data_IF_311214163242
#
_entry.id   IF_311214163242
#
_cell.length_a   1.000
_cell.length_b   1.000
_cell.length_c   1.000
_cell.angle_alpha   90.00
_cell.angle_beta   90.00
_cell.angle_gamma   90.00
#
_symmetry.space_group_name_H-M   'P 1'
#
loop_
_entity.id
_entity.type
_entity.pdbx_description
1 polymer ?
#
# COMPACT_ATOMS: atom_id res chain seq x y z
N UNK A 1 -73.03 4.55 6.77
CA UNK A 1 -73.31 4.97 7.42
C UNK A 1 -72.01 5.37 7.86
N UNK A 2 -72.01 6.77 7.82
CA UNK A 2 -72.33 8.01 9.16
C UNK A 2 -71.01 7.63 10.59
N UNK A 3 -70.31 8.30 10.63
CA UNK A 3 -70.01 9.69 11.07
C UNK A 3 -69.15 9.66 12.35
N UNK A 4 -68.27 9.56 13.07
CA UNK A 4 -67.88 11.78 13.21
C UNK A 4 -66.57 10.95 14.28
N UNK A 5 -65.42 11.72 14.20
CA UNK A 5 -64.99 13.05 14.89
C UNK A 5 -65.24 13.17 16.60
N UNK A 6 -63.76 13.00 17.10
CA UNK A 6 -63.39 14.61 17.67
C UNK A 6 -61.95 13.96 18.85
N UNK A 7 -60.88 14.51 18.24
CA UNK A 7 -60.29 16.07 19.00
C UNK A 7 -60.34 15.59 20.42
N UNK A 8 -58.81 16.00 20.47
CA UNK A 8 -58.09 16.91 21.00
C UNK A 8 -56.83 16.52 22.32
N UNK A 9 -55.58 17.62 21.98
CA UNK A 9 -54.29 17.64 22.54
C UNK A 9 -54.92 18.61 23.77
N UNK A 10 -54.01 18.13 25.26
CA UNK A 10 -53.05 18.81 25.03
C UNK A 10 -51.52 18.55 25.94
N UNK A 11 -50.29 19.31 25.81
CA UNK A 11 -49.30 19.21 26.24
C UNK A 11 -49.39 19.92 27.45
N UNK A 12 -47.98 19.74 28.23
CA UNK A 12 -47.19 20.38 28.60
C UNK A 12 -45.61 19.29 29.39
N UNK A 13 -44.65 19.83 29.12
CA UNK A 13 -43.48 20.20 29.33
C UNK A 13 -42.99 19.96 30.47
N UNK A 14 -41.88 19.10 30.81
CA UNK A 14 -40.19 19.58 31.58
C UNK A 14 -39.46 18.98 31.54
N UNK A 15 -38.28 19.32 30.74
CA UNK A 15 -37.36 18.79 31.02
C UNK A 15 -36.24 19.19 32.35
N UNK A 16 -35.35 18.58 32.66
CA UNK A 16 -33.90 19.36 32.86
C UNK A 16 -32.79 18.33 32.34
N UNK A 17 -31.93 18.66 31.96
CA UNK A 17 -30.31 18.13 31.83
C UNK A 17 -30.16 17.05 32.35
N UNK A 18 -28.88 16.28 31.68
CA UNK A 18 -28.27 15.42 31.78
C UNK A 18 -27.45 15.64 30.01
N UNK A 19 -26.29 16.57 30.37
CA UNK A 19 -24.93 15.98 30.02
C UNK A 19 -24.90 15.35 28.76
N UNK A 20 -24.70 15.73 27.26
CA UNK A 20 -24.15 15.47 26.16
C UNK A 20 -23.07 14.52 26.33
N UNK A 21 -22.18 13.91 26.13
CA UNK A 21 -20.92 13.26 25.99
C UNK A 21 -20.50 14.03 24.56
N UNK A 22 -18.99 14.95 25.02
CA UNK A 22 -18.16 15.52 24.00
C UNK A 22 -18.02 14.86 22.88
N UNK A 23 -18.54 15.40 21.92
CA UNK A 23 -18.01 15.14 20.00
C UNK A 23 -16.57 15.17 20.58
N UNK A 24 -16.35 13.73 19.94
CA UNK A 24 -14.57 13.28 20.14
C UNK A 24 -14.73 13.09 17.99
N UNK A 25 -13.78 13.59 17.92
CA UNK A 25 -13.20 13.65 16.67
C UNK A 25 -13.70 14.15 15.34
N UNK A 26 -13.86 14.88 14.90
CA UNK A 26 -13.94 15.24 13.40
C UNK A 26 -13.05 14.73 13.03
N UNK A 27 -12.66 13.64 12.20
CA UNK A 27 -12.27 13.00 11.05
C UNK A 27 -11.49 14.53 10.04
N UNK A 28 -9.68 14.77 10.15
CA UNK A 28 -9.39 16.02 9.27
C UNK A 28 -9.46 15.69 8.05
N UNK A 29 -10.03 16.38 7.54
CA UNK A 29 -11.12 16.11 6.19
C UNK A 29 -9.93 16.17 5.03
N UNK A 30 -9.74 15.02 4.06
CA UNK A 30 -8.88 14.67 2.89
C UNK A 30 -8.96 16.09 2.03
N UNK A 31 -9.61 17.30 2.41
CA UNK A 31 -9.45 18.61 1.54
C UNK A 31 -8.48 19.83 1.31
N UNK A 32 -7.40 19.12 1.99
CA UNK A 32 -5.85 19.70 2.42
C UNK A 32 -4.98 19.46 1.49
N UNK A 33 -5.41 18.89 0.60
CA UNK A 33 -4.16 18.62 -0.67
C UNK A 33 -4.36 19.39 -2.26
N UNK A 34 -5.98 19.66 -1.90
CA UNK A 34 -6.82 20.06 -3.60
C UNK A 34 -6.22 21.85 -4.04
N UNK A 35 -6.08 22.35 -2.82
CA UNK A 35 -6.22 23.81 -2.81
C UNK A 35 -5.03 24.32 -3.41
N UNK A 36 -3.82 23.91 -3.43
CA UNK A 36 -2.25 24.72 -3.12
C UNK A 36 -1.37 24.34 -4.75
N UNK A 37 -2.53 23.78 -5.88
CA UNK A 37 -1.97 23.96 -7.07
C UNK A 37 -2.17 24.80 -7.92
N UNK A 38 -1.81 25.65 -8.54
CA UNK A 38 -1.80 26.58 -9.86
C UNK A 38 -1.69 25.65 -10.75
N UNK A 39 -3.04 25.77 -11.41
CA UNK A 39 -3.07 24.94 -12.58
C UNK A 39 -3.29 26.04 -13.79
N UNK A 40 -1.96 25.56 -14.68
CA UNK A 40 -1.67 26.12 -15.83
C UNK A 40 -2.15 25.50 -17.04
N UNK A 41 -3.62 25.39 -17.62
CA UNK A 41 -4.06 24.30 -18.23
C UNK A 41 -4.09 22.95 -17.83
N UNK A 42 -3.42 22.14 -17.96
CA UNK A 42 -3.68 20.47 -17.99
C UNK A 42 -2.60 20.50 -16.75
N UNK A 43 -1.62 21.12 -16.66
CA UNK A 43 -0.16 20.99 -16.01
C UNK A 43 -0.57 21.39 -14.89
N UNK A 44 0.31 20.57 -13.43
CA UNK A 44 0.51 20.71 -12.64
C UNK A 44 2.05 21.23 -11.74
N UNK A 45 2.32 22.75 -11.69
CA UNK A 45 3.26 23.04 -11.38
C UNK A 45 3.32 23.11 -9.95
N UNK A 46 4.92 22.97 -8.95
CA UNK A 46 4.68 23.34 -7.86
C UNK A 46 6.29 23.52 -7.80
N UNK A 47 6.70 24.33 -6.87
CA UNK A 47 8.11 24.72 -6.90
C UNK A 47 9.01 23.82 -6.00
N UNK A 48 10.20 23.81 -6.10
CA UNK A 48 10.49 23.27 -5.13
C UNK A 48 10.19 23.41 -3.60
N UNK A 49 10.74 25.00 -3.30
CA UNK A 49 9.89 25.27 -1.83
C UNK A 49 9.06 24.91 -1.78
N UNK A 50 7.83 24.76 -2.39
CA UNK A 50 6.46 24.05 -2.34
C UNK A 50 6.73 22.72 -2.03
N UNK A 51 7.05 22.26 -2.43
CA UNK A 51 7.26 20.42 -2.81
C UNK A 51 7.89 20.51 -1.57
N UNK A 52 8.87 20.78 -0.82
CA UNK A 52 9.75 20.30 0.42
C UNK A 52 8.66 20.73 1.75
N UNK A 53 7.68 22.01 1.88
CA UNK A 53 6.83 22.24 2.52
C UNK A 53 5.63 21.60 2.46
N UNK A 54 5.55 20.47 1.56
CA UNK A 54 3.99 19.73 1.20
C UNK A 54 3.88 18.42 1.39
N UNK A 55 3.51 17.91 2.53
CA UNK A 55 2.99 17.21 3.45
C UNK A 55 2.18 15.67 2.55
N UNK A 56 2.83 14.85 2.07
CA UNK A 56 2.00 14.06 1.32
C UNK A 56 1.45 12.68 2.16
N UNK A 57 0.09 12.26 1.42
CA UNK A 57 -0.51 11.21 2.50
C UNK A 57 0.70 9.93 2.54
N UNK A 58 0.96 9.20 3.29
CA UNK A 58 1.96 8.05 3.48
C UNK A 58 1.85 7.02 2.94
N UNK A 59 1.87 6.28 1.92
CA UNK A 59 2.02 5.02 1.41
C UNK A 59 2.75 3.85 1.85
N UNK A 60 2.17 3.35 2.85
CA UNK A 60 3.53 2.36 3.60
C UNK A 60 3.48 1.18 2.79
N UNK A 61 4.38 0.71 2.44
CA UNK A 61 4.69 -0.94 1.91
C UNK A 61 3.63 -1.91 2.74
N UNK A 62 3.34 -2.74 1.41
CA UNK A 62 2.29 -3.76 1.54
C UNK A 62 3.33 -5.15 2.57
N UNK A 63 4.42 -5.25 1.93
CA UNK A 63 5.28 -6.36 2.42
C UNK A 63 6.53 -5.41 2.31
N UNK A 64 7.22 -5.20 3.67
CA UNK A 64 7.86 -4.23 4.03
C UNK A 64 9.30 -4.63 3.54
N UNK A 65 10.38 -4.06 2.20
CA UNK A 65 11.25 -4.48 1.61
C UNK A 65 11.09 -5.77 0.36
N UNK A 66 9.89 -5.79 0.24
CA UNK A 66 9.30 -6.83 -0.97
C UNK A 66 8.17 -6.10 -1.63
N UNK A 67 7.65 -5.24 -1.37
CA UNK A 67 6.16 -4.86 -1.98
C UNK A 67 5.66 -3.85 -1.52
N UNK A 68 6.60 -2.53 -1.90
CA UNK A 68 6.14 -1.31 -1.71
C UNK A 68 4.60 -0.83 -2.46
N UNK A 69 4.46 0.31 -1.51
CA UNK A 69 3.23 0.95 -2.29
C UNK A 69 2.87 1.25 -4.04
N UNK A 70 2.32 0.74 -4.63
CA UNK A 70 2.19 1.01 -6.27
C UNK A 70 1.59 -0.24 -6.95
N UNK A 71 1.86 -0.53 -8.48
CA UNK A 71 1.84 -1.01 -9.72
C UNK A 71 2.43 -2.04 -9.64
N UNK A 72 2.47 -3.44 -9.64
CA UNK A 72 3.93 -4.18 -9.78
C UNK A 72 3.07 -5.75 -10.41
N UNK A 73 4.06 -5.99 -11.31
CA UNK A 73 3.75 -7.27 -12.70
C UNK A 73 4.12 -8.40 -11.41
N UNK A 74 3.03 -9.64 -11.32
CA UNK A 74 4.38 -10.88 -10.79
C UNK A 74 3.69 -11.87 -12.40
N UNK A 75 5.38 -12.05 -12.82
CA UNK A 75 5.88 -12.40 -14.20
C UNK A 75 5.70 -14.05 -13.34
N UNK A 76 5.94 -15.23 -15.23
CA UNK A 76 6.68 -15.90 -15.14
C UNK A 76 5.69 -17.12 -15.88
N UNK A 77 6.13 -18.44 -16.33
CA UNK A 77 6.05 -19.28 -17.36
C UNK A 77 4.10 -19.94 -16.81
N UNK A 78 3.39 -19.92 -17.49
CA UNK A 78 2.58 -20.91 -16.86
C UNK A 78 2.78 -22.32 -15.76
N UNK A 79 2.06 -21.92 -15.07
CA UNK A 79 2.04 -23.52 -14.24
C UNK A 79 3.54 -23.67 -13.07
N UNK A 80 4.04 -22.64 -13.22
CA UNK A 80 5.44 -22.49 -12.22
C UNK A 80 5.14 -22.63 -10.95
N UNK A 81 3.64 -22.25 -10.30
CA UNK A 81 3.40 -21.80 -8.89
C UNK A 81 3.01 -20.89 -8.34
N UNK A 82 2.71 -19.41 -9.88
CA UNK A 82 2.28 -18.22 -9.28
C UNK A 82 1.11 -17.94 -8.51
N UNK A 83 0.25 -18.53 -8.87
CA UNK A 83 -1.36 -18.64 -7.97
C UNK A 83 -0.89 -19.13 -6.87
N UNK A 84 0.20 -20.05 -6.31
CA UNK A 84 0.13 -20.16 -5.14
C UNK A 84 0.72 -19.43 -4.23
N UNK A 85 2.06 -18.62 -5.48
CA UNK A 85 2.41 -17.74 -4.31
C UNK A 85 1.99 -16.44 -4.07
N UNK A 86 0.22 -15.82 -4.95
CA UNK A 86 0.10 -14.92 -5.09
C UNK A 86 -1.13 -15.16 -3.85
N UNK A 87 -1.88 -15.95 -3.69
CA UNK A 87 -2.42 -16.65 -2.57
C UNK A 87 -2.00 -17.15 -1.40
N UNK A 88 -1.24 -17.50 -1.24
CA UNK A 88 -0.48 -17.23 0.16
C UNK A 88 0.41 -16.10 0.64
N UNK A 89 0.51 -14.77 -0.11
CA UNK A 89 0.80 -13.76 0.11
C UNK A 89 -0.48 -12.91 0.33
N UNK A 90 -1.51 -13.26 -0.26
CA UNK A 90 -3.08 -12.76 -0.16
C UNK A 90 -3.47 -13.30 1.72
N UNK A 91 -3.57 -14.07 1.51
CA UNK A 91 -3.85 -15.01 2.49
C UNK A 91 -2.59 -13.83 3.88
N UNK A 92 -1.66 -14.19 3.89
CA UNK A 92 -0.84 -14.03 5.15
C UNK A 92 -0.60 -11.61 5.42
N UNK A 93 -0.51 -11.63 4.20
CA UNK A 93 -1.43 -10.15 4.26
C UNK A 93 -2.56 -9.88 4.56
N UNK A 94 -3.37 -10.60 4.54
CA UNK A 94 -4.80 -10.52 5.60
C UNK A 94 -4.87 -10.56 6.50
N UNK A 95 -3.92 -11.47 6.84
CA UNK A 95 -3.50 -11.84 8.44
C UNK A 95 -2.28 -10.96 9.16
N UNK A 96 -1.74 -10.36 9.18
CA UNK A 96 -0.44 -9.67 9.10
C UNK A 96 0.51 -10.41 9.27
N UNK A 97 0.15 -11.81 8.92
CA UNK A 97 1.73 -12.46 8.73
C UNK A 97 3.20 -12.31 7.82
N UNK A 98 3.92 -12.45 8.25
CA UNK A 98 5.22 -12.30 7.46
C UNK A 98 4.98 -13.18 6.11
N UNK A 99 5.18 -12.40 4.75
CA UNK A 99 5.52 -13.24 3.80
C UNK A 99 6.54 -13.21 3.16
N UNK A 100 7.29 -14.81 3.02
CA UNK A 100 8.70 -15.01 3.21
C UNK A 100 9.49 -14.51 3.88
N UNK A 101 9.65 -14.47 5.01
CA UNK A 101 10.25 -13.51 6.18
C UNK A 101 10.02 -12.19 6.16
N UNK A 102 9.45 -11.70 5.33
CA UNK A 102 9.47 -10.03 5.20
C UNK A 102 7.70 -9.65 5.97
N UNK A 103 8.15 -8.90 6.78
CA UNK A 103 6.42 -7.87 7.54
C UNK A 103 6.26 -7.54 6.47
N UNK A 104 4.40 -7.82 7.03
CA UNK A 104 3.32 -7.72 6.37
C UNK A 104 2.73 -6.41 7.18
N UNK A 105 2.15 -5.67 6.12
CA UNK A 105 1.19 -4.56 6.68
C UNK A 105 -0.19 -5.36 7.09
N UNK A 106 -0.97 -5.85 8.03
CA UNK A 106 -2.56 -6.11 8.02
C UNK A 106 -3.55 -5.42 7.57
N UNK A 107 -4.22 -5.98 6.51
CA UNK A 107 -5.47 -4.84 5.94
C UNK A 107 -6.18 -5.86 4.82
N UNK A 108 -7.32 -5.31 4.32
CA UNK A 108 -8.33 -6.40 3.71
C UNK A 108 -8.03 -6.29 2.13
N UNK A 109 -7.41 -7.78 1.93
CA UNK A 109 -7.13 -8.12 0.45
C UNK A 109 -8.38 -8.68 -0.69
N UNK A 110 -8.81 -8.04 -1.49
CA UNK A 110 -9.00 -8.44 -2.69
C UNK A 110 -8.28 -9.23 -3.67
N UNK A 111 -8.69 -10.37 -4.05
CA UNK A 111 -7.55 -11.78 -4.55
C UNK A 111 -9.03 -11.95 -5.80
N UNK A 112 -8.38 -11.13 -7.03
CA UNK A 112 -9.45 -11.82 -8.17
C UNK A 112 -8.94 -13.04 -8.93
N UNK A 113 -9.36 -14.24 -8.72
CA UNK A 113 -8.63 -15.26 -8.88
C UNK A 113 -9.20 -15.62 -10.60
N UNK A 114 -9.14 -14.95 -11.85
CA UNK A 114 -9.88 -15.14 -12.74
C UNK A 114 -9.47 -17.02 -14.06
N UNK A 115 -8.81 -17.27 -13.21
CA UNK A 115 -8.53 -18.64 -13.75
C UNK A 115 -8.88 -19.80 -13.12
N UNK A 116 -9.26 -19.68 -12.25
CA UNK A 116 -9.60 -20.50 -10.76
C UNK A 116 -11.01 -20.70 -10.67
N UNK A 117 -11.54 -21.65 -9.68
CA UNK A 117 -12.66 -21.77 -8.95
C UNK A 117 -12.89 -21.75 -7.30
N UNK A 118 -14.33 -21.33 -6.82
CA UNK A 118 -14.51 -21.75 -5.63
C UNK A 118 -13.53 -22.73 -4.98
N UNK A 119 -14.29 -23.92 -5.73
CA UNK A 119 -13.56 -25.00 -5.36
C UNK A 119 -12.23 -25.74 -5.16
N UNK A 120 -11.36 -24.73 -6.03
CA UNK A 120 -10.17 -25.16 -5.84
C UNK A 120 -9.46 -23.67 -5.07
N UNK A 121 -9.68 -22.96 -4.58
CA UNK A 121 -9.53 -22.24 -3.98
C UNK A 121 -9.66 -22.70 -2.54
N UNK A 122 -10.92 -23.08 -2.33
CA UNK A 122 -11.19 -24.00 -1.11
C UNK A 122 -9.78 -24.92 -0.69
N UNK A 123 -9.79 -25.90 -1.24
CA UNK A 123 -8.86 -27.10 -1.60
C UNK A 123 -7.40 -26.33 -1.02
N UNK A 124 -7.32 -25.29 -2.06
CA UNK A 124 -5.86 -24.73 -1.42
C UNK A 124 -6.06 -24.18 0.11
N UNK A 125 -6.65 -23.04 0.21
CA UNK A 125 -6.59 -22.32 1.47
C UNK A 125 -7.36 -23.75 2.74
N UNK A 126 -7.88 -25.01 2.31
CA UNK A 126 -7.84 -25.68 3.34
C UNK A 126 -6.52 -26.57 3.66
N UNK A 127 -5.52 -26.60 2.70
CA UNK A 127 -3.99 -27.27 2.74
C UNK A 127 -3.10 -26.22 3.47
N UNK A 128 -3.43 -24.59 2.96
CA UNK A 128 -2.64 -23.89 3.43
C UNK A 128 -2.78 -23.67 4.60
N UNK A 129 -3.70 -23.31 5.48
CA UNK A 129 -4.09 -22.85 6.84
C UNK A 129 -5.26 -23.54 7.31
N UNK A 130 -5.11 -23.51 8.70
CA UNK A 130 -6.52 -23.91 9.34
C UNK A 130 -7.23 -22.62 10.28
N UNK A 131 -6.51 -21.40 9.83
CA UNK A 131 -7.33 -19.62 10.24
C UNK A 131 -7.87 -19.46 9.37
N UNK A 132 -9.01 -19.02 9.46
CA UNK A 132 -10.21 -17.96 8.52
C UNK A 132 -9.58 -16.57 8.69
N UNK A 133 -9.60 -15.48 7.37
CA UNK A 133 -9.47 -14.46 7.34
C UNK A 133 -10.64 -13.79 6.84
N UNK A 134 -11.54 -12.50 7.67
CA UNK A 134 -12.54 -12.15 7.46
C UNK A 134 -11.80 -10.59 6.51
N UNK A 135 -10.15 -10.71 6.14
CA UNK A 135 -9.64 -9.67 4.95
C UNK A 135 -9.42 -10.40 4.12
N UNK A 136 -9.59 -11.58 3.79
CA UNK A 136 -9.27 -12.34 2.32
C UNK A 136 -10.64 -12.17 1.67
N UNK A 137 -10.80 -11.59 0.49
CA UNK A 137 -12.48 -11.12 0.04
C UNK A 137 -11.39 -11.91 -1.46
N UNK A 138 -12.55 -13.07 -2.23
CA UNK A 138 -12.28 -13.65 -3.27
C UNK A 138 -13.17 -13.46 -4.10
N UNK A 139 -13.07 -13.33 -5.81
CA UNK A 139 -13.78 -13.98 -6.78
C UNK A 139 -12.64 -14.28 -7.61
N UNK A 140 -13.59 -15.34 -8.28
CA UNK A 140 -13.08 -15.82 -9.43
C UNK A 140 -13.89 -15.46 -10.74
N UNK A 141 -14.61 -13.97 -10.62
CA UNK A 141 -15.29 -13.39 -11.97
C UNK A 141 -14.99 -11.54 -11.67
N UNK A 142 -14.95 -11.09 -12.84
CA UNK A 142 -14.65 -9.79 -12.71
C UNK A 142 -14.91 -9.21 -14.15
N UNK A 143 -15.67 -7.96 -14.36
CA UNK A 143 -15.52 -7.04 -15.65
C UNK A 143 -14.18 -6.94 -15.81
N UNK A 144 -13.97 -6.92 -17.58
CA UNK A 144 -12.61 -6.12 -18.16
C UNK A 144 -12.74 -4.53 -17.77
N UNK A 145 -11.25 -4.19 -18.43
CA UNK A 145 -11.10 -2.60 -18.03
C UNK A 145 -11.96 -2.00 -19.02
N UNK A 146 -12.41 -2.32 -20.03
CA UNK A 146 -13.89 -1.94 -21.04
C UNK A 146 -15.08 -1.97 -20.50
N UNK A 147 -15.34 -2.77 -19.68
CA UNK A 147 -16.38 -3.26 -19.18
C UNK A 147 -16.54 -2.67 -17.87
N UNK A 148 -15.50 -1.66 -16.61
CA UNK A 148 -16.15 -1.04 -15.63
C UNK A 148 -15.16 -1.58 -14.41
N UNK A 149 -14.17 -2.22 -15.16
CA UNK A 149 -13.45 -2.91 -13.69
C UNK A 149 -12.85 -1.87 -12.65
N UNK A 150 -12.33 -0.60 -13.40
CA UNK A 150 -11.90 0.47 -12.01
C UNK A 150 -12.93 0.95 -11.77
N UNK A 151 -14.34 1.27 -11.96
CA UNK A 151 -15.61 1.49 -11.39
C UNK A 151 -15.75 0.18 -9.91
N UNK A 152 -16.16 -0.92 -10.52
CA UNK A 152 -16.14 -1.90 -9.55
C UNK A 152 -14.92 -1.84 -8.38
N UNK A 153 -13.76 -1.76 -8.64
CA UNK A 153 -12.35 -1.22 -7.98
C UNK A 153 -12.74 -0.21 -6.80
N UNK A 154 -13.43 0.63 -7.59
CA UNK A 154 -13.57 2.30 -6.64
C UNK A 154 -15.23 1.80 -5.85
N UNK A 155 -15.99 1.04 -6.06
CA UNK A 155 -16.98 0.87 -5.35
C UNK A 155 -16.64 0.12 -3.84
N UNK A 156 -15.50 -1.52 -4.62
CA UNK A 156 -14.84 -2.30 -3.32
C UNK A 156 -14.45 -1.33 -2.35
N UNK A 157 -13.68 -0.43 -2.82
CA UNK A 157 -13.03 0.05 -1.98
C UNK A 157 -13.64 1.36 -0.83
N UNK A 158 -15.13 1.67 -1.42
CA UNK A 158 -15.27 2.78 -1.04
C UNK A 158 -16.38 2.09 0.43
N UNK A 159 -16.12 0.24 0.11
CA UNK A 159 -16.95 -0.49 1.50
C UNK A 159 -15.51 -0.86 2.43
N UNK A 160 -14.70 -1.28 2.06
CA UNK A 160 -13.31 -1.90 2.18
C UNK A 160 -12.17 -0.57 2.05
N UNK A 161 -12.46 0.57 2.91
CA UNK A 161 -11.02 1.38 2.94
C UNK A 161 -10.01 1.16 3.35
N UNK A 162 -9.88 -0.11 4.60
CA UNK A 162 -8.79 -0.66 4.55
C UNK A 162 -8.01 -1.38 3.93
N UNK A 163 -8.62 -1.77 2.70
CA UNK A 163 -7.81 -2.37 1.74
C UNK A 163 -6.75 -1.77 1.43
N UNK A 164 -5.50 -2.57 1.58
CA UNK A 164 -4.14 -2.45 1.13
C UNK A 164 -3.44 -3.26 -0.07
N UNK A 165 -4.03 -4.20 -0.45
CA UNK A 165 -3.73 -5.03 -1.48
C UNK A 165 -4.67 -5.65 -2.49
N UNK A 166 -4.70 -5.52 -3.77
CA UNK A 166 -5.43 -6.05 -4.99
C UNK A 166 -4.90 -6.65 -5.68
N UNK A 167 -4.86 -8.02 -5.83
CA UNK A 167 -4.15 -8.89 -6.79
C UNK A 167 -5.57 -9.54 -8.30
N UNK A 168 -4.49 -9.52 -9.29
CA UNK A 168 -5.04 -9.52 -10.37
C UNK A 168 -4.77 -11.05 -10.68
N UNK A 169 -4.98 -11.93 -10.94
CA UNK A 169 -4.42 -12.96 -11.94
C UNK A 169 -5.33 -14.05 -12.07
N UNK A 170 -5.89 -13.26 -14.10
CA UNK A 170 -4.24 -12.66 -14.54
C UNK A 170 -4.86 -11.60 -15.30
N UNK A 171 -3.79 -10.82 -15.91
CA UNK A 171 -3.57 -9.41 -16.57
C UNK A 171 -4.27 -9.98 -17.85
N UNK A 172 -4.64 -11.11 -18.93
CA UNK A 172 -4.87 -11.52 -19.49
C UNK A 172 -6.43 -11.57 -19.82
N UNK A 173 -7.11 -11.49 -18.52
CA UNK A 173 -8.43 -11.45 -17.91
C UNK A 173 -9.29 -10.49 -18.00
N UNK A 174 -8.80 -9.07 -17.69
CA UNK A 174 -9.21 -7.98 -17.15
C UNK A 174 -8.80 -7.17 -18.43
N UNK A 175 -7.55 -7.57 -19.38
CA UNK A 175 -7.92 -6.48 -20.93
C UNK A 175 -8.78 -6.38 -21.19
N UNK A 176 -9.21 -5.32 -21.86
CA UNK A 176 -10.06 -4.83 -22.75
C UNK A 176 -9.84 -5.46 -24.27
N UNK A 177 -10.97 -5.27 -25.26
CA UNK A 177 -11.21 -6.24 -26.56
C UNK A 177 -10.68 -5.18 -27.46
N UNK A 178 -9.31 -4.89 -27.63
CA UNK A 178 -9.12 -3.80 -28.60
C UNK A 178 -8.76 -4.62 -30.06
N UNK A 179 -8.66 -4.39 -30.84
CA UNK A 179 -8.30 -5.08 -31.96
C UNK A 179 -6.72 -5.12 -32.07
N UNK A 180 -5.99 -4.43 -31.90
CA UNK A 180 -4.58 -4.97 -31.72
C UNK A 180 -4.27 -5.33 -30.17
N UNK A 181 -4.58 -6.47 -29.96
CA UNK A 181 -4.14 -7.37 -28.17
C UNK A 181 -2.95 -7.70 -28.61
N UNK A 182 -1.84 -6.86 -27.83
CA UNK A 182 -0.95 -6.90 -27.92
C UNK A 182 0.51 -6.56 -28.03
N UNK A 183 0.00 -5.20 -28.45
CA UNK A 183 0.46 -4.28 -29.12
C UNK A 183 0.95 -3.54 -27.82
N UNK A 184 2.03 -2.71 -27.77
CA UNK A 184 2.79 -2.10 -26.55
C UNK A 184 1.74 -0.78 -26.13
N UNK A 185 0.74 -0.64 -26.89
CA UNK A 185 0.24 0.64 -26.19
C UNK A 185 -0.89 0.00 -25.45
N UNK A 186 -1.25 -1.05 -26.13
CA UNK A 186 -2.34 -1.88 -25.55
C UNK A 186 -2.02 -2.21 -23.88
N UNK A 187 -1.14 -2.78 -23.96
CA UNK A 187 -0.40 -2.95 -22.29
C UNK A 187 -0.15 -1.72 -21.56
N UNK A 188 0.50 -1.25 -21.63
CA UNK A 188 1.13 0.12 -21.39
C UNK A 188 -0.56 0.85 -20.48
N UNK A 189 -1.34 0.99 -21.33
CA UNK A 189 -2.79 1.74 -21.43
C UNK A 189 -3.23 0.94 -19.95
N UNK A 190 -3.52 -0.46 -20.43
CA UNK A 190 -3.89 -1.51 -19.21
C UNK A 190 -3.56 -0.94 -18.29
N UNK A 191 -2.17 -1.11 -17.71
CA UNK A 191 -1.39 -0.99 -16.40
C UNK A 191 -1.48 0.53 -16.08
N UNK A 192 -1.69 1.51 -16.38
CA UNK A 192 -1.42 3.14 -16.72
C UNK A 192 -3.01 3.43 -15.80
N UNK A 193 -4.20 2.79 -16.58
CA UNK A 193 -5.18 2.73 -15.51
C UNK A 193 -5.42 1.78 -14.47
N UNK A 194 -4.69 0.32 -14.31
CA UNK A 194 -4.58 0.46 -12.85
C UNK A 194 -4.02 1.10 -11.96
N UNK A 195 -2.58 1.80 -12.38
CA UNK A 195 -1.90 2.65 -11.94
C UNK A 195 -2.46 3.76 -11.16
N UNK A 196 -3.45 4.24 -11.90
CA UNK A 196 -4.15 5.85 -11.50
C UNK A 196 -5.03 5.21 -10.54
N UNK A 197 -5.67 4.05 -10.52
CA UNK A 197 -6.35 3.72 -9.32
C UNK A 197 -5.66 3.43 -8.00
N UNK A 198 -4.64 2.92 -8.04
CA UNK A 198 -3.45 2.58 -7.86
C UNK A 198 -3.30 4.00 -6.57
N UNK A 199 -2.73 4.53 -7.50
CA UNK A 199 -1.81 6.19 -6.96
C UNK A 199 -3.18 6.94 -6.42
N UNK A 200 -4.75 6.95 -7.02
CA UNK A 200 -5.55 7.50 -6.13
C UNK A 200 -5.85 7.08 -4.77
N UNK A 201 -6.32 5.88 -4.74
CA UNK A 201 -6.52 5.28 -3.62
C UNK A 201 -5.44 4.72 -2.61
N UNK A 202 -4.46 5.02 -3.15
CA UNK A 202 -3.13 4.18 -2.02
C UNK A 202 -3.79 2.61 -1.38
N UNK A 203 -3.82 2.41 -2.74
CA UNK A 203 -3.91 0.64 -2.65
C UNK A 203 -3.13 0.11 -3.29
N UNK A 204 -2.19 -0.78 -2.77
CA UNK A 204 -1.20 -1.47 -3.78
C UNK A 204 -1.76 -2.46 -4.72
N UNK A 205 -1.67 -2.60 -6.27
CA UNK A 205 -1.95 -3.34 -7.16
C UNK A 205 -1.14 -4.49 -7.69
N UNK A 206 -1.11 -5.94 -7.49
CA UNK A 206 -0.50 -6.67 -8.21
C UNK A 206 -1.35 -7.34 -9.03
N UNK A 207 -0.29 -7.36 -10.00
CA UNK A 207 -0.53 -7.99 -11.61
C UNK A 207 -0.20 -9.02 -12.09
N UNK A 208 -0.86 -10.47 -11.85
CA UNK A 208 0.24 -11.69 -12.34
C UNK A 208 -0.45 -11.81 -13.92
N UNK A 209 0.58 -12.14 -14.71
CA UNK A 209 1.22 -11.96 -16.14
C UNK A 209 2.51 -13.11 -16.27
N UNK A 210 1.79 -13.72 -17.39
CA UNK A 210 2.85 -14.68 -18.42
C UNK A 210 3.47 -14.68 -18.83
N UNK A 211 5.12 -15.06 -18.35
CA UNK A 211 6.47 -14.66 -19.80
C UNK A 211 5.98 -15.66 -20.61
N UNK A 212 7.00 -15.19 -21.81
CA UNK A 212 7.34 -15.84 -23.04
C UNK A 212 7.87 -16.86 -22.79
N UNK A 213 8.56 -18.01 -23.98
CA UNK A 213 8.98 -19.18 -23.99
C UNK A 213 10.34 -19.15 -24.57
N UNK A 214 10.39 -18.16 -24.50
CA UNK A 214 12.31 -18.17 -25.81
C UNK A 214 12.74 -16.90 -24.16
N UNK A 215 14.02 -17.40 -23.91
CA UNK A 215 15.49 -17.44 -23.59
C UNK A 215 15.89 -16.05 -23.76
N UNK A 216 15.78 -15.04 -22.69
CA UNK A 216 16.24 -13.84 -22.81
C UNK A 216 17.90 -13.82 -22.11
N UNK A 217 18.74 -13.04 -22.60
CA UNK A 217 19.95 -12.48 -21.43
C UNK A 217 19.69 -12.38 -20.07
N UNK A 218 18.72 -11.18 -20.24
CA UNK A 218 18.33 -10.34 -19.22
C UNK A 218 16.84 -10.96 -18.71
N UNK A 219 16.54 -11.50 -17.99
CA UNK A 219 15.18 -12.39 -17.09
C UNK A 219 13.81 -11.85 -17.30
N UNK A 220 13.79 -10.33 -17.19
CA UNK A 220 12.98 -9.60 -17.16
C UNK A 220 12.97 -9.36 -18.55
N UNK A 221 13.31 -9.55 -19.27
CA UNK A 221 13.09 -9.64 -21.28
C UNK A 221 11.84 -10.34 -21.60
N UNK A 222 11.74 -11.77 -20.77
CA UNK A 222 10.69 -12.88 -20.68
C UNK A 222 10.19 -12.36 -20.42
N UNK A 223 9.35 -10.84 -19.35
CA UNK A 223 8.08 -10.41 -19.65
C UNK A 223 7.41 -10.17 -20.64
N UNK A 224 6.04 -10.78 -21.24
CA UNK A 224 6.04 -10.68 -22.11
C UNK A 224 4.87 -10.26 -22.91
N UNK A 225 5.11 -9.34 -23.34
CA UNK A 225 4.28 -8.42 -24.71
C UNK A 225 5.23 -7.07 -24.48
N UNK A 226 5.68 -6.60 -24.12
CA UNK A 226 6.30 -5.37 -24.65
C UNK A 226 7.55 -4.63 -23.67
N UNK A 227 7.95 -3.79 -23.58
CA UNK A 227 8.86 -2.89 -22.62
C UNK A 227 7.70 -2.28 -22.29
N UNK A 228 6.64 -2.12 -22.90
CA UNK A 228 5.56 -1.40 -22.31
C UNK A 228 4.89 -2.23 -20.82
N UNK A 229 4.67 -3.06 -20.34
CA UNK A 229 4.30 -3.76 -18.87
C UNK A 229 5.13 -3.04 -17.94
N UNK A 230 6.54 -3.48 -18.66
CA UNK A 230 7.38 -3.19 -17.43
C UNK A 230 7.73 -1.21 -16.98
N UNK A 231 7.65 -0.50 -18.36
CA UNK A 231 7.41 0.90 -18.19
C UNK A 231 6.10 1.32 -17.67
N UNK A 232 5.15 0.77 -17.38
CA UNK A 232 3.63 1.44 -16.57
C UNK A 232 4.05 0.93 -15.37
N UNK A 233 4.69 0.05 -15.15
CA UNK A 233 4.51 -0.66 -13.37
C UNK A 233 5.52 0.01 -12.87
N UNK A 234 5.55 0.22 -11.32
CA UNK A 234 6.38 0.71 -10.43
C UNK A 234 7.29 -0.01 -9.95
N UNK A 235 7.34 -1.61 -10.28
CA UNK A 235 8.22 -2.81 -10.28
C UNK A 235 7.51 -4.23 -10.84
N UNK A 236 8.02 -4.84 -10.26
CA UNK A 236 7.92 -6.59 -11.28
C UNK A 236 8.56 -7.98 -10.40
N UNK A 237 7.93 -8.90 -9.75
CA UNK A 237 8.32 -9.87 -9.37
C UNK A 237 8.47 -10.74 -10.71
N UNK A 238 9.70 -12.01 -10.63
CA UNK A 238 9.82 -12.78 -11.76
C UNK A 238 10.22 -14.07 -11.19
N UNK A 239 8.82 -15.16 -11.04
CA UNK A 239 9.20 -16.31 -11.12
C UNK A 239 9.38 -17.06 -11.73
N UNK A 240 10.70 -17.61 -11.36
CA UNK A 240 11.42 -18.96 -12.75
C UNK A 240 11.78 -20.16 -11.63
N UNK A 241 12.28 -21.27 -13.13
CA UNK A 241 12.49 -22.24 -12.07
C UNK A 241 13.55 -22.67 -13.43
N UNK A 242 14.66 -23.12 -13.28
CA UNK A 242 15.60 -23.74 -13.90
C UNK A 242 15.22 -25.11 -14.47
N UNK A 243 14.10 -25.97 -13.60
CA UNK A 243 13.84 -26.97 -14.65
C UNK A 243 12.19 -26.83 -14.18
N UNK A 244 11.12 -27.60 -15.16
CA UNK A 244 9.95 -27.35 -14.74
C UNK A 244 9.65 -28.42 -13.82
N UNK A 245 10.21 -29.11 -13.53
CA UNK A 245 9.75 -30.45 -12.08
C UNK A 245 10.77 -30.15 -10.64
N UNK A 246 11.58 -28.63 -11.03
CA UNK A 246 12.45 -29.09 -9.41
C UNK A 246 11.51 -28.05 -8.59
N UNK A 247 11.40 -28.96 -7.87
CA UNK A 247 11.04 -27.82 -6.30
C UNK A 247 11.04 -26.33 -5.94
N UNK A 248 12.60 -25.99 -6.86
CA UNK A 248 12.91 -24.83 -6.11
C UNK A 248 12.97 -23.65 -7.03
N UNK A 249 12.69 -22.78 -6.58
CA UNK A 249 12.53 -21.83 -7.80
C UNK A 249 13.09 -20.24 -7.35
N UNK A 250 13.31 -19.65 -8.21
CA UNK A 250 13.70 -18.12 -8.01
C UNK A 250 12.94 -16.83 -8.27
N UNK A 251 12.58 -16.25 -7.25
CA UNK A 251 11.86 -15.03 -7.43
C UNK A 251 12.76 -13.51 -7.29
N UNK A 252 12.50 -13.47 -8.47
CA UNK A 252 13.87 -11.73 -9.11
C UNK A 252 13.03 -10.97 -8.67
N UNK A 253 13.38 -9.89 -7.67
CA UNK A 253 12.20 -8.71 -7.74
C UNK A 253 13.17 -7.19 -8.16
N UNK A 254 12.48 -6.52 -8.55
CA UNK A 254 12.85 -5.09 -9.55
C UNK A 254 11.88 -4.11 -9.36
N UNK A 255 12.06 -2.87 -8.82
CA UNK A 255 11.15 -1.96 -8.55
C UNK A 255 12.05 -0.46 -8.54
N UNK A 256 11.37 1.01 -8.69
CA UNK A 256 12.07 1.87 -9.37
C UNK A 256 12.44 2.72 -7.86
N UNK A 257 12.19 2.54 -6.57
CA UNK A 257 12.07 2.63 -5.13
C UNK A 257 13.15 1.79 -4.42
N UNK A 258 13.07 0.51 -5.15
CA UNK A 258 13.95 -0.78 -4.27
C UNK A 258 15.03 -1.07 -4.79
N UNK A 259 16.26 -1.62 -4.13
CA UNK A 259 17.28 -2.22 -4.81
C UNK A 259 16.44 -4.02 -5.06
N UNK A 260 17.78 -4.27 -6.45
CA UNK A 260 17.07 -6.12 -6.73
C UNK A 260 17.78 -6.91 -5.76
N UNK A 261 16.29 -7.46 -5.85
CA UNK A 261 16.42 -8.94 -4.56
C UNK A 261 16.17 -10.18 -5.59
N UNK A 262 16.58 -10.75 -4.91
CA UNK A 262 16.89 -12.54 -5.44
C UNK A 262 16.61 -13.56 -4.24
N UNK A 263 15.47 -14.07 -4.37
CA UNK A 263 15.06 -14.97 -3.68
C UNK A 263 15.05 -16.49 -4.07
N UNK A 264 15.70 -17.26 -2.86
CA UNK A 264 15.59 -18.49 -3.48
C UNK A 264 14.55 -19.38 -3.06
N UNK A 265 13.55 -19.92 -3.03
CA UNK A 265 12.16 -20.39 -2.83
C UNK A 265 12.42 -22.18 -3.56
N UNK A 266 11.88 -22.55 -1.91
CA UNK A 266 11.09 -24.18 -2.22
C UNK A 266 9.91 -24.21 -2.11
N UNK A 267 8.96 -25.36 -3.09
CA UNK A 267 7.18 -25.01 -2.81
C UNK A 267 7.46 -26.71 -1.92
N UNK A 268 6.99 -26.32 -0.94
CA UNK A 268 5.96 -27.08 0.60
C UNK A 268 4.97 -27.65 0.33
N UNK A 269 5.09 -28.90 -0.66
CA UNK A 269 4.01 -29.52 -1.71
C UNK A 269 3.20 -30.12 -0.16
N UNK A 270 3.76 -29.96 0.89
CA UNK A 270 2.53 -30.58 2.01
C UNK A 270 1.40 -29.27 2.57
N UNK A 271 1.84 -28.37 2.47
CA UNK A 271 0.70 -27.19 2.49
C UNK A 271 0.69 -25.76 1.97
N UNK A 272 0.96 -26.48 0.15
CA UNK A 272 0.96 -25.43 -0.80
C UNK A 272 1.55 -23.93 -1.20
N UNK A 273 2.96 -24.04 0.36
CA UNK A 273 2.93 -22.75 0.20
C UNK A 273 4.43 -23.16 -0.43
N UNK A 274 5.24 -21.71 -0.57
CA UNK A 274 6.24 -21.11 -0.94
C UNK A 274 7.18 -20.77 0.32
N UNK A 275 8.23 -21.32 0.55
CA UNK A 275 9.02 -21.26 1.55
C UNK A 275 10.83 -20.54 1.14
N UNK A 276 11.05 -19.37 1.46
CA UNK A 276 12.38 -18.82 1.49
C UNK A 276 13.33 -19.63 2.48
N UNK A 277 14.33 -19.91 1.04
CA UNK A 277 15.86 -21.03 1.69
C UNK A 277 16.59 -19.99 1.59
N UNK A 278 16.84 -18.67 0.72
CA UNK A 278 18.12 -18.04 0.82
C UNK A 278 17.53 -16.52 0.20
N UNK A 279 18.04 -15.42 0.50
CA UNK A 279 18.14 -13.77 -0.06
C UNK A 279 19.26 -13.91 -1.11
N UNK A 280 19.66 -13.69 -1.73
CA UNK A 280 21.00 -13.22 -2.25
C UNK A 280 21.56 -12.11 -2.15
N UNK A 281 20.46 -11.22 -1.73
CA UNK A 281 20.87 -9.40 -1.90
C UNK A 281 19.94 -9.31 -0.44
N UNK A 282 20.51 -8.62 0.54
CA UNK A 282 19.89 -7.98 1.96
C UNK A 282 18.95 -7.23 1.91
N UNK A 283 17.48 -7.42 2.36
CA UNK A 283 16.41 -6.45 1.98
C UNK A 283 17.31 -4.78 2.07
N UNK A 284 17.01 -3.89 1.44
CA UNK A 284 17.12 -2.30 1.36
C UNK A 284 16.97 -2.32 2.89
N UNK A 285 18.31 -2.14 3.61
CA UNK A 285 17.99 -0.79 4.55
C UNK A 285 18.18 0.54 4.58
N UNK A 286 16.99 1.38 4.55
CA UNK A 286 16.92 2.69 4.64
C UNK A 286 18.46 3.43 5.84
N UNK A 287 19.06 4.17 5.08
CA UNK A 287 20.26 4.34 6.18
C UNK A 287 19.92 5.04 7.31
N UNK A 288 20.12 4.90 8.56
CA UNK A 288 19.91 5.64 9.84
C UNK A 288 19.64 7.12 9.39
N UNK A 289 18.56 7.87 9.89
CA UNK A 289 18.66 9.25 10.09
C UNK A 289 18.96 9.46 11.54
N UNK A 290 19.89 10.56 11.75
CA UNK A 290 20.75 10.71 12.48
C UNK A 290 19.40 11.34 13.57
N UNK A 291 18.28 12.38 13.28
CA UNK A 291 17.19 13.22 13.47
C UNK A 291 15.93 12.14 13.73
N UNK A 292 15.82 11.42 13.21
CA UNK A 292 14.51 10.10 13.97
C UNK A 292 14.80 9.24 14.96
N UNK A 293 16.79 9.52 15.07
CA UNK A 293 16.82 8.46 16.35
C UNK A 293 16.53 9.57 17.29
N UNK A 294 17.48 10.73 17.51
CA UNK A 294 17.12 11.76 18.27
C UNK A 294 15.54 11.77 18.65
N UNK A 295 14.56 11.99 17.56
CA UNK A 295 13.51 12.33 18.29
C UNK A 295 12.79 10.93 18.85
N UNK A 296 12.95 9.65 18.63
CA UNK A 296 13.03 8.34 19.42
C UNK A 296 13.37 8.55 20.75
N UNK A 297 14.40 9.11 21.02
CA UNK A 297 14.97 9.89 22.49
C UNK A 297 13.96 10.90 23.38
N UNK A 298 13.89 11.85 22.26
CA UNK A 298 12.95 13.03 23.01
C UNK A 298 11.37 12.42 23.32
N UNK A 299 10.68 11.87 22.08
CA UNK A 299 9.36 11.52 22.27
C UNK A 299 9.64 10.00 22.37
N UNK A 300 8.84 9.48 23.36
CA UNK A 300 8.39 7.66 23.72
C UNK A 300 7.77 7.77 25.02
N UNK A 301 7.28 6.56 25.10
CA UNK A 301 6.33 6.29 26.56
C UNK A 301 6.50 7.10 27.65
N UNK A 302 8.33 7.25 28.35
CA UNK A 302 8.14 8.32 29.14
C UNK A 302 7.92 9.71 28.99
N UNK A 303 7.95 10.15 27.72
CA UNK A 303 7.73 11.62 27.31
C UNK A 303 7.49 11.44 26.10
N UNK A 304 5.31 11.25 26.09
CA UNK A 304 4.63 11.20 24.92
C UNK A 304 4.45 12.16 24.02
N UNK A 305 5.16 13.10 24.60
CA UNK A 305 4.51 14.34 23.13
C UNK A 305 5.73 15.66 23.31
N UNK A 306 5.41 16.19 22.05
CA UNK A 306 6.84 17.39 22.43
C UNK A 306 5.67 18.55 21.14
N UNK A 307 5.63 19.88 21.78
CA UNK A 307 5.18 20.93 20.97
C UNK A 307 6.16 22.13 20.64
N UNK A 308 6.26 22.58 19.89
CA UNK A 308 6.98 23.75 19.88
C UNK A 308 7.45 24.19 18.48
N UNK A 309 8.31 25.23 17.83
CA UNK A 309 8.60 25.59 16.69
C UNK A 309 10.07 24.56 16.19
N UNK A 310 10.17 24.85 14.61
CA UNK A 310 11.30 24.15 14.35
C UNK A 310 12.79 24.42 14.92
N UNK A 311 12.82 25.67 15.04
CA UNK A 311 13.86 26.40 15.93
C UNK A 311 14.38 26.39 17.30
N UNK A 312 13.10 25.68 18.23
CA UNK A 312 12.91 25.52 19.61
C UNK A 312 13.58 23.89 19.30
N UNK A 313 13.36 23.34 18.31
CA UNK A 313 13.50 21.31 17.99
C UNK A 313 14.40 21.91 18.13
N UNK A 314 15.09 22.26 17.10
CA UNK A 314 16.74 22.61 16.84
C UNK A 314 18.13 22.64 18.10
N UNK A 315 17.32 23.65 18.90
CA UNK A 315 18.26 24.23 20.59
C UNK A 315 17.60 22.71 21.26
N UNK A 316 16.71 22.12 21.11
CA UNK A 316 16.53 20.80 21.86
C UNK A 316 17.26 20.00 21.52
N UNK A 317 17.14 19.62 20.31
CA UNK A 317 18.25 18.33 19.86
C UNK A 317 19.34 19.07 20.21
N UNK A 318 20.40 20.05 19.88
CA UNK A 318 21.68 20.48 20.29
C UNK A 318 21.99 20.33 21.50
N UNK A 319 21.21 20.35 22.47
CA UNK A 319 21.36 20.03 23.87
C UNK A 319 21.59 19.16 24.54
N UNK A 320 20.93 17.79 23.67
CA UNK A 320 20.88 16.12 23.58
C UNK A 320 22.40 15.70 23.29
N UNK A 321 22.73 16.14 22.24
CA UNK A 321 24.04 16.04 21.52
C UNK A 321 24.53 17.55 20.65
N UNK A 322 25.97 17.91 21.56
CA UNK A 322 26.70 18.85 21.18
C UNK A 322 27.96 18.43 19.89
N UNK A 323 27.89 17.32 19.38
CA UNK A 323 28.34 17.24 18.08
C UNK A 323 27.33 17.11 16.72
N UNK A 324 26.30 17.25 16.58
CA UNK A 324 25.06 17.19 15.48
C UNK A 324 24.58 18.56 15.85
N UNK A 325 24.59 19.11 14.69
CA UNK A 325 23.43 20.83 14.63
C UNK A 325 22.70 20.58 13.22
N UNK A 326 21.77 20.57 13.74
CA UNK A 326 20.21 20.26 12.77
C UNK A 326 19.70 22.13 12.72
N UNK A 327 19.20 22.15 11.14
CA UNK A 327 18.68 23.60 10.82
C UNK A 327 17.60 23.56 11.00
N UNK A 328 16.39 24.67 11.43
CA UNK A 328 15.56 24.12 11.30
C UNK A 328 14.63 23.90 10.14
N UNK A 329 15.10 24.58 9.23
CA UNK A 329 14.89 24.45 7.54
C UNK A 329 14.78 22.66 7.36
N UNK A 330 16.45 22.00 7.77
CA UNK A 330 16.07 20.81 7.64
C UNK A 330 15.79 19.47 8.22
N UNK A 331 15.45 19.94 9.39
CA UNK A 331 14.48 19.19 10.06
C UNK A 331 12.82 19.41 9.88
N UNK A 332 12.20 20.58 9.51
CA UNK A 332 10.99 20.38 8.76
C UNK A 332 11.22 19.75 7.26
N UNK A 333 12.08 19.60 6.66
CA UNK A 333 12.01 18.82 5.45
C UNK A 333 12.35 17.31 5.85
N UNK A 334 12.80 17.08 6.49
CA UNK A 334 12.96 16.06 6.49
C UNK A 334 12.25 14.85 7.45
N UNK A 335 11.24 15.92 8.40
CA UNK A 335 9.97 15.76 8.82
C UNK A 335 9.11 14.99 8.07
N UNK A 336 8.96 16.02 6.82
CA UNK A 336 7.96 16.05 6.01
C UNK A 336 8.22 14.95 4.79
N UNK A 337 9.70 14.76 4.59
CA UNK A 337 9.76 13.64 3.43
C UNK A 337 10.16 11.77 4.52
N UNK A 338 10.32 11.90 5.99
CA UNK A 338 10.38 10.88 6.86
C UNK A 338 9.27 10.53 7.78
N UNK A 339 8.03 11.09 7.40
CA UNK A 339 7.32 11.22 8.09
C UNK A 339 6.39 10.01 8.65
N UNK A 340 6.79 8.82 7.71
CA UNK A 340 6.37 7.22 7.52
C UNK A 340 7.45 6.78 8.46
N UNK A 341 8.53 6.54 8.15
CA UNK A 341 9.21 6.18 8.80
C UNK A 341 9.91 6.44 10.25
N UNK A 342 9.32 7.57 10.48
CA UNK A 342 9.45 8.30 11.48
C UNK A 342 7.83 7.24 12.64
N UNK A 343 6.42 7.33 12.21
CA UNK A 343 5.74 6.65 12.43
C UNK A 343 5.97 4.72 12.18
N UNK A 344 5.99 4.30 11.84
CA UNK A 344 6.45 3.11 11.54
C UNK A 344 7.84 2.51 12.50
N UNK A 345 9.16 3.21 12.66
CA UNK A 345 9.91 2.30 13.02
C UNK A 345 10.17 3.16 14.79
N UNK A 346 9.04 3.94 15.21
CA UNK A 346 9.42 4.69 16.13
C UNK A 346 8.45 5.06 17.04
N UNK A 347 6.92 4.74 16.14
CA UNK A 347 5.64 4.76 16.69
C UNK A 347 4.98 6.35 16.74
N UNK A 348 6.27 7.31 16.42
CA UNK A 348 6.08 8.98 16.52
C UNK A 348 5.34 9.62 15.60
N UNK A 349 4.08 9.68 15.78
CA UNK A 349 3.25 10.72 14.65
C UNK A 349 3.86 12.61 14.58
N UNK A 350 4.07 12.58 13.53
CA UNK A 350 4.58 14.10 13.36
C UNK A 350 2.83 14.44 12.61
N UNK A 351 3.33 16.00 13.23
CA UNK A 351 1.81 17.16 12.66
C UNK A 351 2.82 18.51 12.65
N UNK A 352 2.56 19.21 11.57
CA UNK A 352 2.79 20.69 11.64
C UNK A 352 1.37 21.60 11.79
N UNK A 353 1.09 22.60 11.92
CA UNK A 353 0.44 23.28 12.07
C UNK A 353 0.81 24.87 12.15
N UNK A 354 0.20 26.12 10.67
CA UNK A 354 0.49 27.31 10.64
C UNK A 354 -0.01 27.65 11.91
N UNK A 355 0.68 28.60 12.49
CA UNK A 355 -0.20 29.71 13.44
C UNK A 355 0.32 31.05 13.03
N UNK A 356 -0.23 32.16 13.60
CA UNK A 356 -0.05 33.73 13.69
C UNK A 356 1.42 33.75 13.17
N UNK A 357 2.48 33.17 14.16
CA UNK A 357 3.65 33.55 14.61
C UNK A 357 4.32 32.22 13.58
N UNK A 358 4.59 31.31 12.96
CA UNK A 358 5.04 30.63 11.88
C UNK A 358 4.35 29.40 12.47
N UNK A 359 5.42 28.27 11.35
CA UNK A 359 4.96 26.68 11.88
C UNK A 359 5.29 26.09 13.13
N UNK A 360 4.09 25.75 13.80
CA UNK A 360 4.40 24.99 15.18
C UNK A 360 4.55 23.55 14.27
N UNK A 361 5.25 23.20 15.33
CA UNK A 361 5.19 21.45 15.34
C UNK A 361 4.84 20.78 16.22
N UNK A 362 3.59 19.37 16.08
CA UNK A 362 3.88 18.49 16.94
C UNK A 362 4.63 16.81 16.81
N UNK A 363 4.78 17.10 17.85
CA UNK A 363 5.45 14.96 17.74
C UNK A 363 4.48 14.38 18.92
N UNK A 364 4.07 13.22 18.50
CA UNK A 364 3.30 12.27 19.55
C UNK A 364 3.73 10.85 19.28
N UNK A 365 4.03 10.22 20.54
CA UNK A 365 4.25 8.90 20.74
C UNK A 365 2.79 7.91 20.96
N UNK A 366 2.36 7.29 19.67
CA UNK A 366 1.23 6.81 19.56
C UNK A 366 1.19 5.19 20.20
N UNK A 367 1.84 4.52 21.27
CA UNK A 367 2.50 3.46 21.43
C UNK A 367 2.73 2.42 20.76
N UNK A 368 2.60 1.47 20.79
CA UNK A 368 3.31 0.06 20.54
C UNK A 368 1.74 -0.71 19.99
N UNK A 369 1.47 -0.73 18.78
CA UNK A 369 -0.14 -1.23 18.23
C UNK A 369 0.56 -2.86 18.11
#
# INVERSE_FOLDING_TARGET
MRIEKDTTAPIPSVAPDGEQPSALARTDSITDIEETHKQFGKIQIMTMPELMETRFRVRPAVIDGLLPAGTYLLAGAPKIGKSFLVLQMAYQVSMGEPFLGFPSRQGTVLYLALEDTCERLQKRLAQMTERDSERLILSVFSETLDEGLIERLTDFWSEHTDTVLIIIDTLQRVRGRTPDNGSYAADYDTLARLKEFSDTYGVTVLVVHHTRKEGAEDVFNMISGTNGLMGAADGALLLHKDKRTASDAVLEVVGRDQPQLRLHLRFAAAHLCWELLEAETEPYREPPCPLLEFLSRLVNEGNPSWNGTATELAQCLSKMDSGQSFTPNWIVRTLNAQQDTLLRKYDIRYVAHRTREGKSLSLRWDGVR
#
